data_IF_272332045144
#
_entry.id   IF_272332045144
#
_cell.length_a   1.000
_cell.length_b   1.000
_cell.length_c   1.000
_cell.angle_alpha   90.00
_cell.angle_beta   90.00
_cell.angle_gamma   90.00
#
_symmetry.space_group_name_H-M   'P 1'
#
loop_
_entity.id
_entity.type
_entity.pdbx_description
1 polymer ?
#
# COMPACT_ATOMS: atom_id res chain seq x y z
N UNK A 1 -2.52 -7.20 -15.53
CA UNK A 1 -3.78 -6.54 -15.11
C UNK A 1 -2.52 -5.31 -14.68
N UNK A 2 -3.15 -4.00 -14.01
CA UNK A 2 -2.64 -2.60 -13.58
C UNK A 2 -2.45 -2.37 -12.13
N UNK A 3 -1.55 -2.66 -11.47
CA UNK A 3 -1.65 -2.42 -10.26
C UNK A 3 -1.26 -0.40 -9.81
N UNK A 4 -2.45 -0.16 -9.03
CA UNK A 4 -2.07 0.78 -8.94
C UNK A 4 -2.13 1.66 -7.32
N UNK A 5 -0.84 2.55 -7.19
CA UNK A 5 -0.58 2.82 -5.80
C UNK A 5 -0.17 4.68 -5.66
N UNK A 6 -0.76 5.29 -4.96
CA UNK A 6 -1.07 6.82 -4.73
C UNK A 6 -0.97 7.46 -3.48
N UNK A 7 -0.36 8.66 -3.07
CA UNK A 7 -0.38 9.55 -2.25
C UNK A 7 -1.09 10.78 -2.85
N UNK A 8 -1.41 11.71 -2.29
CA UNK A 8 -1.79 12.69 -2.48
C UNK A 8 -1.30 13.89 -3.43
N UNK A 9 0.01 13.49 -4.04
CA UNK A 9 0.47 14.08 -4.69
C UNK A 9 1.13 13.41 -6.01
N UNK A 10 1.23 12.23 -5.67
CA UNK A 10 1.59 11.45 -6.64
C UNK A 10 0.84 9.90 -6.70
N UNK A 11 0.26 9.57 -8.31
CA UNK A 11 0.34 8.31 -8.38
C UNK A 11 1.02 7.56 -9.33
N UNK A 12 1.20 6.54 -9.27
CA UNK A 12 2.14 5.15 -9.99
C UNK A 12 1.32 3.92 -10.06
N UNK A 13 1.21 3.37 -11.59
CA UNK A 13 0.52 2.51 -12.08
C UNK A 13 1.26 2.05 -12.83
N UNK A 14 1.28 0.58 -12.51
CA UNK A 14 2.57 0.17 -13.64
C UNK A 14 1.15 -1.68 -13.85
N UNK A 15 1.94 -1.82 -15.31
CA UNK A 15 1.16 -2.80 -15.74
C UNK A 15 2.09 -4.02 -15.38
N UNK A 16 1.46 -5.48 -15.65
CA UNK A 16 2.10 -6.45 -14.89
C UNK A 16 0.93 -7.89 -14.19
N UNK A 17 1.63 -8.49 -14.27
CA UNK A 17 1.35 -10.22 -13.51
C UNK A 17 1.54 -9.94 -11.76
N UNK A 18 0.56 -10.20 -11.02
CA UNK A 18 1.07 -10.49 -9.73
C UNK A 18 1.56 -11.79 -9.31
N UNK A 19 2.77 -11.75 -9.46
CA UNK A 19 3.41 -13.27 -9.19
C UNK A 19 4.44 -12.89 -8.06
N UNK A 20 5.15 -13.88 -7.53
CA UNK A 20 5.95 -14.05 -6.12
C UNK A 20 5.73 -13.32 -5.08
N UNK A 21 4.25 -13.89 -4.60
CA UNK A 21 3.85 -13.22 -3.52
C UNK A 21 4.50 -13.75 -2.45
N UNK A 22 4.96 -12.84 -1.23
CA UNK A 22 5.51 -13.55 -0.23
C UNK A 22 5.48 -12.87 0.92
N UNK A 23 4.30 -13.99 1.40
CA UNK A 23 3.27 -13.61 3.10
C UNK A 23 5.02 -13.19 4.17
N UNK A 24 4.40 -12.47 4.66
CA UNK A 24 4.94 -12.21 6.14
C UNK A 24 4.11 -11.44 7.37
N UNK A 25 4.71 -11.60 8.60
CA UNK A 25 3.55 -10.93 9.74
C UNK A 25 3.54 -9.34 10.14
N UNK A 26 4.77 -8.74 9.58
CA UNK A 26 4.70 -6.97 9.77
C UNK A 26 4.70 -6.68 8.11
N UNK A 27 5.05 -7.22 7.21
CA UNK A 27 5.04 -6.84 5.80
C UNK A 27 5.23 -8.32 5.25
N UNK A 28 4.38 -8.11 3.38
CA UNK A 28 3.98 -8.89 2.85
C UNK A 28 4.83 -8.45 1.80
N UNK A 29 5.18 -8.95 0.25
CA UNK A 29 6.33 -8.61 -0.28
C UNK A 29 4.77 -9.17 -2.04
N UNK A 30 4.79 -8.16 -2.88
CA UNK A 30 5.35 -8.95 -4.58
C UNK A 30 6.42 -8.65 -5.04
N UNK A 31 7.35 -9.32 -5.48
CA UNK A 31 8.70 -9.47 -5.92
C UNK A 31 8.66 -9.88 -7.22
N UNK A 32 8.61 -8.95 -8.25
CA UNK A 32 8.70 -9.83 -9.92
C UNK A 32 9.43 -8.10 -10.91
N UNK A 33 9.74 -8.35 -11.57
CA UNK A 33 10.46 -7.29 -12.74
C UNK A 33 9.35 -6.51 -13.13
N UNK A 34 7.88 -6.35 -13.14
CA UNK A 34 6.92 -5.83 -13.41
C UNK A 34 5.88 -4.86 -12.29
N UNK A 35 5.72 -5.55 -11.42
CA UNK A 35 5.31 -5.15 -9.64
C UNK A 35 5.89 -5.71 -8.88
N UNK A 36 6.95 -4.69 -8.12
CA UNK A 36 7.29 -5.02 -6.87
C UNK A 36 6.80 -4.06 -5.64
N UNK A 37 6.14 -5.03 -5.21
CA UNK A 37 5.12 -4.06 -4.01
C UNK A 37 5.63 -4.95 -2.69
N UNK A 38 5.41 -3.30 -1.69
CA UNK A 38 5.66 -3.85 0.07
C UNK A 38 4.47 -3.49 0.14
N UNK A 39 3.58 -4.40 0.78
CA UNK A 39 2.66 -4.60 1.63
C UNK A 39 2.59 -4.35 3.02
N UNK A 40 1.74 -3.41 3.78
CA UNK A 40 1.51 -3.71 5.45
C UNK A 40 0.39 -4.08 5.92
N UNK A 41 -0.36 -5.29 5.82
CA UNK A 41 -1.70 -5.97 5.68
C UNK A 41 -2.32 -5.09 6.81
N UNK A 42 -1.87 -5.00 7.91
CA UNK A 42 -2.38 -4.50 8.86
C UNK A 42 -3.08 -2.84 8.59
N UNK A 43 -2.67 -2.14 7.63
CA UNK A 43 -3.74 -1.07 7.18
C UNK A 43 -4.87 -1.54 5.88
N UNK A 44 -4.35 -2.85 5.69
CA UNK A 44 -5.71 -3.26 4.68
C UNK A 44 -6.98 -3.60 5.51
N UNK A 45 -7.92 -2.86 5.46
CA UNK A 45 -8.99 -2.85 5.86
C UNK A 45 -10.20 -3.35 5.34
N UNK A 46 -10.30 -2.64 4.16
CA UNK A 46 -11.30 -3.27 3.48
C UNK A 46 -11.28 -2.99 2.10
N UNK A 47 -11.88 -4.59 1.37
CA UNK A 47 -11.64 -4.48 0.22
C UNK A 47 -12.96 -4.52 -0.89
N UNK A 48 -13.04 -4.22 -1.91
CA UNK A 48 -14.18 -4.05 -3.11
C UNK A 48 -13.70 -5.02 -4.46
N UNK A 49 -14.70 -5.82 -4.81
CA UNK A 49 -14.47 -6.18 -6.31
C UNK A 49 -15.73 -5.38 -7.05
N UNK A 50 -15.83 -4.72 -7.86
CA UNK A 50 -15.76 -3.42 -8.39
C UNK A 50 -16.32 -3.87 -9.78
N UNK A 51 -17.45 -4.00 -10.06
CA UNK A 51 -17.83 -4.50 -11.38
C UNK A 51 -18.39 -2.87 -12.16
N UNK A 52 -17.92 -1.96 -13.17
CA UNK A 52 -18.71 -0.65 -13.81
C UNK A 52 -18.70 -0.70 -15.09
N UNK A 53 -20.09 -0.53 -15.65
CA UNK A 53 -20.17 0.27 -17.04
C UNK A 53 -19.23 1.07 -17.62
N UNK A 54 -18.82 1.47 -18.12
CA UNK A 54 -18.11 2.79 -18.98
C UNK A 54 -18.11 2.71 -20.73
N UNK A 55 -18.00 4.05 -21.65
CA UNK A 55 -17.97 4.16 -22.77
C UNK A 55 -17.30 3.37 -23.39
N UNK A 56 -16.58 2.19 -22.82
CA UNK A 56 -15.45 1.40 -23.33
C UNK A 56 -15.50 -0.10 -22.98
N UNK A 57 -16.65 -0.44 -22.57
CA UNK A 57 -17.41 -1.22 -21.96
C UNK A 57 -17.01 -1.64 -20.10
N UNK A 58 -17.35 -3.05 -19.93
CA UNK A 58 -17.42 -3.30 -18.62
C UNK A 58 -15.75 -3.07 -18.01
N UNK A 59 -15.50 -2.35 -16.99
CA UNK A 59 -14.49 -2.00 -16.32
C UNK A 59 -14.44 -3.06 -14.88
N UNK A 60 -13.29 -3.89 -14.52
CA UNK A 60 -13.40 -4.70 -13.23
C UNK A 60 -12.28 -3.75 -12.84
N UNK A 61 -12.09 -3.80 -11.48
CA UNK A 61 -11.45 -3.54 -10.40
C UNK A 61 -11.22 -4.26 -9.04
N UNK A 62 -10.14 -4.52 -8.27
CA UNK A 62 -10.31 -5.01 -7.35
C UNK A 62 -9.66 -3.60 -5.96
N UNK A 63 -10.16 -3.04 -4.96
CA UNK A 63 -9.82 -1.61 -4.43
C UNK A 63 -9.66 -2.29 -2.83
N UNK A 64 -8.60 -1.43 -2.03
CA UNK A 64 -8.18 -2.19 -1.17
C UNK A 64 -8.40 -0.42 -0.56
N UNK A 65 -8.80 -0.35 0.94
CA UNK A 65 -8.90 0.98 1.70
C UNK A 65 -8.47 0.37 3.12
N UNK A 66 -8.19 2.03 3.56
CA UNK A 66 -7.58 1.59 4.94
C UNK A 66 -8.77 1.93 5.96
N UNK A 67 -8.19 2.07 7.40
CA UNK A 67 -9.76 2.61 8.62
C UNK A 67 -10.46 3.86 8.48
N UNK A 68 -9.68 4.70 7.78
CA UNK A 68 -10.09 5.69 7.49
C UNK A 68 -11.11 5.73 5.95
N UNK A 69 -10.99 4.93 5.74
CA UNK A 69 -11.70 4.67 4.36
C UNK A 69 -10.28 5.13 3.12
N UNK A 70 -9.13 5.92 2.83
CA UNK A 70 -8.26 6.03 2.06
C UNK A 70 -8.07 4.91 1.21
N UNK A 71 -8.07 5.54 -0.01
CA UNK A 71 -7.17 4.17 -1.21
C UNK A 71 -6.06 4.17 -1.01
N UNK A 72 -5.63 1.92 -0.73
CA UNK A 72 -4.40 1.82 -0.60
C UNK A 72 -3.83 1.69 -1.76
N UNK A 73 -4.77 0.72 -2.33
CA UNK A 73 -3.88 -0.50 -3.84
C UNK A 73 -5.21 -0.41 -4.94
N UNK A 74 -5.35 -0.32 -5.62
CA UNK A 74 -6.34 -0.23 -7.04
C UNK A 74 -5.48 -1.30 -7.92
N UNK A 75 -6.45 -2.53 -8.23
CA UNK A 75 -6.18 -3.37 -9.15
C UNK A 75 -6.78 -3.32 -10.10
N UNK A 76 -6.41 -3.07 -11.22
CA UNK A 76 -7.63 -3.10 -12.64
C UNK A 76 -7.15 -3.96 -13.67
N UNK A 77 -8.11 -4.82 -13.78
CA UNK A 77 -8.59 -5.55 -15.00
C UNK A 77 -8.21 -4.87 -16.46
N UNK A 78 -7.26 -5.22 -17.59
CA UNK A 78 -7.36 -4.54 -18.16
C UNK A 78 -7.41 -5.86 -19.89
N UNK A 79 -7.33 -5.09 -20.94
CA UNK A 79 -6.94 -5.97 -22.43
C UNK A 79 -5.72 -7.28 -21.82
N UNK A 80 -5.85 -7.84 -22.06
CA UNK A 80 -5.03 -9.62 -21.69
C UNK A 80 -5.04 -9.75 -20.15
N UNK A 81 -5.63 -9.21 -19.15
CA UNK A 81 -6.72 -9.66 -18.20
C UNK A 81 -6.60 -11.34 -18.74
N UNK A 82 -6.71 -12.23 -17.53
CA UNK A 82 -7.54 -13.32 -16.95
C UNK A 82 -8.92 -12.96 -16.82
N UNK A 83 -10.27 -12.66 -17.60
CA UNK A 83 -11.36 -11.82 -17.29
C UNK A 83 -12.19 -13.29 -16.62
N UNK A 84 -12.13 -14.86 -16.89
CA UNK A 84 -12.40 -15.81 -16.43
C UNK A 84 -12.39 -16.41 -15.22
N UNK A 85 -11.05 -15.73 -14.42
CA UNK A 85 -10.81 -15.85 -13.23
C UNK A 85 -11.45 -14.53 -12.29
N UNK A 86 -12.00 -13.80 -13.17
CA UNK A 86 -12.63 -12.97 -11.79
C UNK A 86 -13.87 -13.13 -11.07
N UNK A 87 -14.84 -14.02 -11.36
CA UNK A 87 -16.00 -14.18 -10.85
C UNK A 87 -15.37 -15.50 -9.77
N UNK A 88 -14.51 -16.34 -9.84
CA UNK A 88 -14.72 -17.22 -9.03
C UNK A 88 -13.36 -16.62 -7.60
N UNK A 89 -12.53 -15.70 -8.23
CA UNK A 89 -11.72 -14.78 -7.02
C UNK A 89 -12.98 -13.55 -6.28
N UNK A 90 -14.04 -13.42 -7.19
CA UNK A 90 -14.72 -12.62 -6.12
C UNK A 90 -15.48 -13.72 -5.24
N UNK A 91 -16.12 -14.20 -5.83
CA UNK A 91 -17.12 -15.83 -4.86
C UNK A 91 -16.17 -15.65 -4.08
N UNK A 92 -14.82 -16.61 -3.89
CA UNK A 92 -14.01 -16.95 -2.69
C UNK A 92 -14.09 -16.23 -2.04
N UNK A 93 -13.92 -14.72 -2.45
CA UNK A 93 -13.27 -13.61 -1.33
C UNK A 93 -14.51 -12.96 -1.09
N UNK A 94 -15.43 -13.38 -1.41
CA UNK A 94 -16.91 -12.70 -0.74
C UNK A 94 -16.93 -13.02 0.78
N UNK A 95 -16.88 -11.81 1.21
CA UNK A 95 -17.15 -11.91 2.77
C UNK A 95 -18.88 -12.27 2.99
N UNK A 96 -19.77 -12.11 4.57
CA UNK A 96 -21.29 -12.56 4.82
C UNK A 96 -21.63 -10.93 4.98
N UNK A 97 -20.70 -10.27 5.44
CA UNK A 97 -21.48 -8.95 5.36
C UNK A 97 -20.71 -7.55 3.97
N UNK A 98 -22.11 -7.74 3.60
CA UNK A 98 -22.25 -6.74 2.25
C UNK A 98 -22.79 -5.44 2.44
N UNK A 99 -22.96 -5.19 3.77
CA UNK A 99 -23.47 -3.91 3.82
C UNK A 99 -22.79 -2.57 2.65
N UNK A 100 -23.41 -1.44 2.81
CA UNK A 100 -23.43 -0.60 1.94
C UNK A 100 -22.46 0.51 2.99
N UNK A 101 -22.01 0.81 4.13
CA UNK A 101 -21.73 1.58 4.93
C UNK A 101 -20.42 0.84 5.67
N UNK A 102 -19.68 1.82 5.72
CA UNK A 102 -17.91 1.55 6.52
C UNK A 102 -18.30 2.06 7.70
N UNK A 103 -17.90 1.42 8.90
CA UNK A 103 -17.46 1.76 9.91
C UNK A 103 -15.94 2.06 9.81
N UNK A 104 -15.91 3.66 9.33
CA UNK A 104 -14.14 4.17 9.60
C UNK A 104 -13.73 4.96 10.81
N UNK A 105 -12.99 4.90 10.88
CA UNK A 105 -11.90 5.88 12.09
C UNK A 105 -11.25 7.04 11.62
N UNK A 106 -11.16 8.00 12.57
CA UNK A 106 -10.50 9.11 11.61
C UNK A 106 -9.30 8.68 11.58
N UNK A 107 -8.56 9.56 10.71
CA UNK A 107 -7.07 9.64 10.10
C UNK A 107 -6.45 9.96 11.52
N UNK A 108 -5.13 9.12 11.97
CA UNK A 108 -3.97 9.30 12.50
C UNK A 108 -3.58 11.10 12.03
N UNK A 109 -2.97 12.22 12.62
CA UNK A 109 -2.33 13.40 12.00
C UNK A 109 -1.39 12.84 11.79
N UNK A 110 -0.31 13.14 10.85
CA UNK A 110 0.85 13.17 10.26
C UNK A 110 1.73 13.66 11.55
N UNK A 111 2.88 13.16 12.09
CA UNK A 111 3.24 13.85 12.92
C UNK A 111 4.49 15.24 12.19
N UNK A 112 4.36 16.12 12.72
CA UNK A 112 5.49 17.18 12.53
C UNK A 112 6.76 16.58 12.52
N UNK A 113 8.16 17.67 12.09
CA UNK A 113 9.51 17.40 12.66
C UNK A 113 10.02 17.05 14.11
N UNK A 114 10.56 15.63 14.60
CA UNK A 114 11.01 15.72 15.26
C UNK A 114 12.49 15.45 15.76
N UNK A 115 13.33 16.11 16.11
CA UNK A 115 14.64 16.32 16.26
C UNK A 115 15.23 17.99 16.64
N UNK A 116 16.29 18.15 16.99
CA UNK A 116 16.58 19.94 16.98
C UNK A 116 18.09 19.99 15.94
N UNK A 117 18.76 20.83 15.33
CA UNK A 117 19.92 21.24 14.79
C UNK A 117 21.18 20.90 15.51
N UNK A 118 21.12 20.85 17.07
CA UNK A 118 22.06 20.29 17.44
C UNK A 118 22.55 18.81 17.74
N UNK A 119 21.73 18.37 17.08
CA UNK A 119 21.82 16.87 17.15
C UNK A 119 22.15 16.33 15.64
N UNK A 120 22.85 16.93 14.80
CA UNK A 120 23.13 17.26 13.34
C UNK A 120 24.20 16.27 13.24
N UNK A 121 25.41 15.96 13.89
CA UNK A 121 26.79 15.25 14.12
C UNK A 121 26.27 13.77 14.44
N UNK A 122 25.78 13.99 15.51
CA UNK A 122 25.17 12.48 15.97
C UNK A 122 24.55 12.08 15.12
N UNK A 123 23.39 12.64 14.21
CA UNK A 123 22.63 12.22 13.26
C UNK A 123 23.66 11.44 11.98
N UNK A 124 24.95 12.24 11.34
CA UNK A 124 25.30 11.71 10.59
C UNK A 124 26.33 11.06 10.74
N UNK A 125 27.26 10.40 12.21
CA UNK A 125 27.85 9.47 12.68
C UNK A 125 26.50 7.87 12.94
N UNK A 126 25.66 8.64 13.17
CA UNK A 126 24.64 7.33 13.01
C UNK A 126 24.41 6.69 12.01
N UNK A 127 24.03 7.73 10.92
CA UNK A 127 23.83 6.97 9.25
C UNK A 127 25.11 6.84 9.12
N UNK A 128 25.92 6.82 8.60
CA UNK A 128 27.14 6.54 8.37
C UNK A 128 27.58 5.26 8.63
N UNK A 129 26.64 4.42 10.00
CA UNK A 129 26.68 3.37 10.29
C UNK A 129 25.72 1.77 10.03
N UNK A 130 24.89 2.69 9.04
CA UNK A 130 23.88 1.76 8.34
C UNK A 130 24.47 1.09 7.02
N UNK A 131 23.55 -0.08 7.12
CA UNK A 131 24.02 -0.86 6.01
C UNK A 131 23.21 -1.34 4.87
N UNK A 132 21.69 -0.90 5.74
CA UNK A 132 20.40 -1.60 5.20
C UNK A 132 19.35 -0.84 5.13
N UNK A 133 18.59 -0.69 4.25
CA UNK A 133 17.37 1.01 4.03
C UNK A 133 16.53 0.44 5.62
N UNK A 134 16.23 -0.41 5.78
CA UNK A 134 15.40 -0.89 6.74
C UNK A 134 16.05 -0.76 8.17
N UNK A 135 17.30 -0.30 7.96
CA UNK A 135 18.04 0.22 9.52
C UNK A 135 17.36 1.58 9.81
N UNK A 136 17.45 2.55 8.51
CA UNK A 136 17.04 3.81 8.30
C UNK A 136 15.75 4.09 9.70
N UNK A 137 14.24 3.77 10.04
CA UNK A 137 13.79 4.24 10.72
C UNK A 137 13.67 3.67 12.37
N UNK A 138 14.77 2.47 12.36
CA UNK A 138 15.12 1.91 13.84
C UNK A 138 16.08 3.42 14.47
N UNK A 139 17.16 3.24 13.48
CA UNK A 139 18.15 4.79 13.81
C UNK A 139 17.43 5.78 13.92
N UNK A 140 16.64 6.71 13.19
CA UNK A 140 15.71 7.83 13.67
C UNK A 140 14.95 7.65 15.00
N UNK A 141 14.33 6.85 15.34
CA UNK A 141 14.01 6.12 16.77
C UNK A 141 14.89 6.00 17.96
N UNK A 142 15.73 5.68 17.80
CA UNK A 142 16.76 5.47 18.64
C UNK A 142 17.23 6.57 19.04
N UNK A 143 17.84 7.55 18.11
CA UNK A 143 18.07 9.23 18.29
C UNK A 143 17.24 10.16 18.62
N UNK A 144 15.94 9.94 18.74
CA UNK A 144 14.49 10.07 18.83
C UNK A 144 14.14 11.22 17.88
N UNK A 145 14.49 11.00 17.19
CA UNK A 145 13.44 11.94 15.21
C UNK A 145 12.63 11.29 15.04
N UNK A 146 12.48 11.47 13.72
CA UNK A 146 11.52 11.04 12.79
C UNK A 146 12.17 11.36 11.48
N UNK A 147 11.37 10.63 10.39
CA UNK A 147 12.31 10.92 9.36
C UNK A 147 12.25 12.29 8.77
N UNK A 148 11.10 13.08 8.99
CA UNK A 148 10.86 14.41 8.50
C UNK A 148 12.38 15.70 9.07
N UNK A 149 12.44 15.22 10.84
CA UNK A 149 12.96 15.88 11.45
C UNK A 149 14.93 15.36 11.06
N UNK A 150 14.90 14.02 11.07
CA UNK A 150 16.43 13.56 10.67
C UNK A 150 16.64 14.25 8.95
#
# INVERSE_FOLDING_TARGET
>A
VMALTRNESRVIGKVGVYDGFRPGEHAALVVNDEIDLRMFPKHWVYGFAIEQETDRGMRRTIQVFDAAGDAVHKVFLREGSNADAWAPVVEDLKIVDQSNTLNVSPRKPTEGAKGSADQAERLRSEWDKITDTHQFLMMTRRIKMNRLGA
#
